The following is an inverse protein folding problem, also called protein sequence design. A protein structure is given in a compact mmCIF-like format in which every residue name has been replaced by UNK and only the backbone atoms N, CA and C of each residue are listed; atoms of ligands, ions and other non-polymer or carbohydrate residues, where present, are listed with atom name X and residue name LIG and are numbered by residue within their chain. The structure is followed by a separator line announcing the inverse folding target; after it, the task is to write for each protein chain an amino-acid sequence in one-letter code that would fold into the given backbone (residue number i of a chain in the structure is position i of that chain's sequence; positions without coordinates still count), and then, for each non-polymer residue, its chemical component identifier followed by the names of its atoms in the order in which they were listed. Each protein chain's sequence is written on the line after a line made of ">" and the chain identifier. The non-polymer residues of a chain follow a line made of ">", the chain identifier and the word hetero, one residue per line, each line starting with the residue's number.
data_IF_121074964071
#
_entry.id   IF_121074964071
#
_cell.length_a   1.000
_cell.length_b   1.000
_cell.length_c   1.000
_cell.angle_alpha   90.00
_cell.angle_beta   90.00
_cell.angle_gamma   90.00
#
_symmetry.space_group_name_H-M   'P 1'
#
loop_
_entity.id
_entity.type
_entity.pdbx_description
1 polymer ?
#
# COMPACT_ATOMS: atom_id res chain seq x y z
N UNK A 1 -9.36 -20.61 -13.20
CA UNK A 1 -8.12 -21.13 -12.68
C UNK A 1 -6.97 -20.39 -12.61
N UNK A 2 -6.03 -19.78 -11.96
CA UNK A 2 -5.26 -18.96 -12.06
C UNK A 2 -4.26 -19.80 -11.19
N UNK A 3 -3.19 -20.33 -12.01
CA UNK A 3 -1.82 -20.90 -11.57
C UNK A 3 -0.84 -20.13 -10.50
N UNK A 4 -0.91 -20.20 -9.54
CA UNK A 4 0.03 -19.70 -8.40
C UNK A 4 1.16 -20.85 -8.68
N UNK A 5 2.47 -19.36 -9.48
CA UNK A 5 3.36 -19.86 -9.55
C UNK A 5 4.28 -20.52 -8.64
N UNK A 6 4.54 -21.90 -8.12
CA UNK A 6 4.68 -22.27 -7.09
C UNK A 6 6.13 -22.32 -7.12
N UNK A 7 6.83 -22.33 -6.56
CA UNK A 7 8.64 -22.67 -6.21
C UNK A 7 9.20 -23.53 -6.88
N UNK A 8 10.13 -23.74 -8.09
CA UNK A 8 10.49 -24.96 -8.80
C UNK A 8 11.08 -26.28 -7.70
N UNK A 9 11.69 -25.32 -6.80
CA UNK A 9 12.21 -26.61 -5.66
C UNK A 9 10.86 -27.32 -5.10
N UNK A 10 9.85 -26.62 -4.83
CA UNK A 10 8.68 -27.15 -4.69
C UNK A 10 8.21 -28.83 -5.84
N UNK A 11 7.91 -27.94 -6.94
CA UNK A 11 7.78 -29.31 -7.69
C UNK A 11 9.29 -29.79 -8.09
N UNK A 12 10.28 -29.83 -8.17
CA UNK A 12 10.88 -30.58 -7.94
C UNK A 12 11.00 -32.11 -6.93
N UNK A 13 10.75 -31.34 -5.83
CA UNK A 13 10.46 -32.53 -4.31
C UNK A 13 9.45 -32.97 -4.62
N UNK A 14 7.96 -32.42 -5.34
CA UNK A 14 6.91 -33.15 -5.66
C UNK A 14 6.93 -34.14 -6.47
N UNK A 15 7.89 -34.17 -7.76
CA UNK A 15 8.27 -35.15 -8.76
C UNK A 15 9.10 -36.28 -8.27
N UNK A 16 9.88 -35.81 -7.63
CA UNK A 16 10.85 -36.81 -6.89
C UNK A 16 9.93 -37.90 -5.57
N UNK A 17 9.39 -37.30 -5.17
CA UNK A 17 8.39 -38.08 -3.99
C UNK A 17 6.69 -38.31 -4.54
N UNK A 18 6.42 -38.59 -5.68
CA UNK A 18 5.31 -38.50 -6.11
C UNK A 18 4.08 -37.94 -5.39
N UNK A 19 4.52 -36.45 -4.79
CA UNK A 19 3.67 -36.44 -3.75
C UNK A 19 3.05 -35.16 -4.56
N UNK A 20 1.14 -34.98 -4.10
CA UNK A 20 0.27 -34.25 -5.04
C UNK A 20 1.01 -32.67 -5.10
N UNK A 21 0.85 -31.91 -5.72
CA UNK A 21 1.59 -30.08 -6.18
C UNK A 21 0.52 -29.51 -5.16
N UNK A 22 -0.59 -29.83 -5.28
CA UNK A 22 -1.52 -29.00 -4.82
C UNK A 22 -2.14 -29.60 -2.85
N UNK A 23 -1.03 -30.56 -2.31
CA UNK A 23 -1.46 -31.36 -1.08
C UNK A 23 0.04 -30.75 -0.34
N UNK A 24 -0.53 -29.24 0.22
CA UNK A 24 0.03 -28.57 0.70
C UNK A 24 -0.27 -28.59 2.46
N UNK A 25 -0.78 -29.88 2.94
CA UNK A 25 -1.08 -29.82 4.34
C UNK A 25 0.01 -29.55 4.60
N UNK A 26 0.18 -29.64 6.90
CA UNK A 26 1.12 -29.39 7.79
C UNK A 26 2.12 -30.26 7.52
N UNK A 27 1.60 -31.54 7.33
CA UNK A 27 2.46 -32.65 7.74
C UNK A 27 3.36 -32.99 6.47
N UNK A 28 2.66 -32.73 5.34
CA UNK A 28 3.30 -32.30 3.83
C UNK A 28 4.47 -31.77 3.61
N UNK A 29 4.31 -30.38 4.27
CA UNK A 29 5.67 -29.11 4.35
C UNK A 29 6.38 -29.53 5.16
N UNK A 30 6.16 -30.26 6.71
CA UNK A 30 7.09 -30.46 7.10
C UNK A 30 8.47 -31.70 6.50
N UNK A 31 7.33 -32.32 6.04
CA UNK A 31 8.41 -33.35 5.34
C UNK A 31 8.98 -32.72 4.19
N UNK A 32 8.50 -32.19 3.53
CA UNK A 32 9.45 -31.21 2.75
C UNK A 32 10.71 -30.21 2.98
N UNK A 33 10.25 -29.92 4.59
CA UNK A 33 11.19 -29.13 5.17
C UNK A 33 12.44 -29.42 5.58
N UNK A 34 11.85 -30.89 6.06
CA UNK A 34 13.15 -31.76 6.75
C UNK A 34 13.73 -32.67 5.41
N UNK A 35 13.59 -33.00 4.42
CA UNK A 35 13.98 -33.72 2.87
C UNK A 35 15.05 -32.78 2.08
N UNK A 36 14.19 -31.74 1.77
CA UNK A 36 14.73 -30.83 0.81
C UNK A 36 15.60 -29.68 2.09
N UNK A 37 15.08 -28.98 2.65
CA UNK A 37 16.29 -28.15 3.26
C UNK A 37 15.62 -26.36 3.06
N UNK A 38 14.44 -26.41 2.27
CA UNK A 38 14.52 -25.00 1.69
C UNK A 38 14.36 -24.03 2.74
N UNK A 39 14.59 -22.75 2.81
CA UNK A 39 14.73 -20.97 2.93
C UNK A 39 12.90 -21.08 3.57
N UNK A 40 13.41 -20.27 4.60
CA UNK A 40 11.62 -20.05 5.26
C UNK A 40 10.75 -19.28 4.42
N UNK A 41 11.80 -18.43 3.34
CA UNK A 41 10.61 -17.66 2.57
C UNK A 41 9.90 -18.95 1.41
N UNK A 42 10.79 -20.43 1.28
CA UNK A 42 10.06 -21.01 0.16
C UNK A 42 8.58 -21.76 0.92
N UNK A 43 9.19 -21.92 1.96
CA UNK A 43 7.96 -22.72 3.24
C UNK A 43 7.10 -21.56 3.62
N UNK A 44 7.15 -20.42 3.85
CA UNK A 44 6.21 -19.53 3.76
C UNK A 44 5.37 -18.62 2.41
N UNK A 45 6.00 -19.33 1.45
CA UNK A 45 4.95 -19.40 -0.37
C UNK A 45 4.48 -20.32 -0.24
N UNK A 46 4.71 -21.79 0.51
CA UNK A 46 4.22 -22.63 -0.10
C UNK A 46 2.67 -23.05 0.96
N UNK A 47 2.47 -22.02 1.90
CA UNK A 47 2.14 -22.15 3.26
C UNK A 47 0.29 -22.16 2.70
N UNK A 48 -0.64 -22.71 2.69
CA UNK A 48 -2.55 -22.25 2.65
C UNK A 48 -2.32 -21.64 3.55
N UNK A 49 -3.15 -20.17 2.86
CA UNK A 49 -3.91 -19.08 4.03
C UNK A 49 -4.76 -19.80 4.75
N UNK A 50 -4.38 -20.16 5.78
CA UNK A 50 -5.49 -20.39 7.37
C UNK A 50 -6.59 -19.67 6.82
N UNK A 51 -7.47 -20.79 6.51
CA UNK A 51 -9.14 -20.19 6.42
C UNK A 51 -9.81 -20.56 7.97
N UNK A 52 -9.63 -19.23 8.32
CA UNK A 52 -9.79 -19.16 9.83
C UNK A 52 -9.38 -19.29 10.98
N UNK A 53 -9.43 -18.59 11.84
CA UNK A 53 -9.24 -18.69 13.23
C UNK A 53 -7.85 -17.74 13.80
N UNK A 54 -6.90 -16.99 12.86
CA UNK A 54 -6.10 -16.15 13.39
C UNK A 54 -6.57 -14.84 14.19
N UNK A 55 -6.58 -14.11 14.92
CA UNK A 55 -7.22 -13.02 15.09
C UNK A 55 -6.76 -11.76 14.01
N UNK A 56 -7.85 -11.52 13.71
CA UNK A 56 -8.00 -10.53 12.62
C UNK A 56 -7.18 -9.06 13.41
N UNK A 57 -6.10 -8.53 12.61
CA UNK A 57 -6.41 -7.27 13.24
C UNK A 57 -6.89 -5.88 13.12
N UNK A 58 -8.05 -6.61 12.48
CA UNK A 58 -9.20 -5.24 12.69
C UNK A 58 -9.78 -4.76 13.86
N UNK A 59 -9.81 -3.92 13.94
CA UNK A 59 -9.93 -3.34 15.62
C UNK A 59 -11.98 -4.00 16.12
N UNK A 60 -11.37 -4.14 17.12
CA UNK A 60 -12.79 -5.43 17.75
C UNK A 60 -13.74 -4.80 18.02
N UNK A 61 -13.82 -3.41 18.40
CA UNK A 61 -15.14 -2.33 18.56
C UNK A 61 -16.01 -2.37 16.81
N UNK A 62 -15.04 -2.57 15.89
CA UNK A 62 -15.24 -2.43 14.68
C UNK A 62 -16.11 -4.04 14.00
N UNK A 63 -15.98 -5.40 14.66
CA UNK A 63 -15.71 -6.19 14.27
C UNK A 63 -16.93 -7.11 13.54
N UNK A 64 -18.36 -6.68 14.29
CA UNK A 64 -19.30 -6.94 14.53
C UNK A 64 -20.08 -6.20 13.28
N UNK A 65 -19.84 -5.04 12.67
CA UNK A 65 -20.13 -3.71 12.17
C UNK A 65 -19.97 -4.26 10.33
N UNK A 66 -20.58 -5.16 10.12
CA UNK A 66 -20.29 -4.86 8.43
C UNK A 66 -20.26 -3.92 7.35
N UNK A 67 -20.41 -2.80 7.92
CA UNK A 67 -20.19 -1.44 6.89
C UNK A 67 -19.25 -1.01 7.51
N UNK A 68 -18.46 -0.87 8.51
CA UNK A 68 -17.37 -0.31 9.37
C UNK A 68 -16.04 -0.28 8.57
N UNK A 69 -15.96 -0.68 7.28
CA UNK A 69 -15.06 -0.51 6.23
C UNK A 69 -15.58 0.15 5.38
N UNK A 70 -16.64 0.32 4.80
CA UNK A 70 -16.94 1.13 3.95
C UNK A 70 -17.16 3.12 4.58
N UNK A 71 -17.71 3.36 5.64
CA UNK A 71 -18.09 3.92 6.56
C UNK A 71 -16.20 4.59 6.67
N UNK A 72 -15.33 3.60 6.95
CA UNK A 72 -13.79 4.19 6.95
C UNK A 72 -13.34 4.57 5.75
N UNK A 73 -13.61 3.75 4.63
CA UNK A 73 -12.90 4.41 3.50
C UNK A 73 -13.42 5.96 2.93
N UNK A 74 -14.79 5.98 3.16
CA UNK A 74 -15.48 7.13 2.77
C UNK A 74 -15.30 8.48 3.62
N UNK A 75 -14.28 8.25 5.31
CA UNK A 75 -14.06 9.46 5.95
C UNK A 75 -12.80 9.33 5.74
N UNK A 76 -12.40 8.27 5.24
CA UNK A 76 -11.02 9.14 4.71
C UNK A 76 -10.64 9.50 3.37
N UNK A 77 -11.34 8.91 2.35
CA UNK A 77 -11.63 9.92 1.08
C UNK A 77 -12.01 11.10 0.95
N UNK A 78 -12.91 11.26 1.88
CA UNK A 78 -13.58 13.01 2.31
C UNK A 78 -12.42 13.60 2.64
N UNK A 79 -11.35 12.77 3.38
CA UNK A 79 -10.52 13.84 4.44
C UNK A 79 -9.02 14.31 3.14
N UNK A 80 -9.39 13.12 2.24
CA UNK A 80 -8.11 12.87 1.23
C UNK A 80 -8.30 14.13 -0.10
N UNK A 81 -9.50 14.28 -0.16
CA UNK A 81 -10.16 15.48 -1.16
C UNK A 81 -10.14 16.67 -0.50
N UNK A 82 -10.50 16.95 0.61
CA UNK A 82 -10.15 18.54 1.34
C UNK A 82 -9.20 19.02 0.93
N UNK A 83 -9.44 20.41 0.65
CA UNK A 83 -7.98 21.19 0.64
C UNK A 83 -7.13 21.50 1.22
N UNK A 84 -7.89 21.76 2.54
CA UNK A 84 -7.47 22.06 3.97
C UNK A 84 -6.51 21.12 4.53
N UNK A 85 -6.39 19.91 4.03
CA UNK A 85 -5.46 18.61 5.10
C UNK A 85 -4.34 18.95 4.12
N UNK A 86 -3.20 18.80 4.16
CA UNK A 86 -1.74 18.86 3.71
C UNK A 86 -1.53 17.42 3.33
N UNK A 87 -0.61 18.00 2.12
CA UNK A 87 -0.50 16.42 1.27
C UNK A 87 -0.02 15.48 1.93
N UNK A 88 1.26 15.58 3.10
CA UNK A 88 1.49 14.79 3.94
C UNK A 88 0.54 13.44 4.54
N UNK A 89 0.02 14.47 5.14
CA UNK A 89 -1.61 13.68 5.58
C UNK A 89 -2.33 12.92 4.71
N UNK A 90 -2.83 13.36 3.61
CA UNK A 90 -3.16 12.80 2.44
C UNK A 90 -2.41 11.41 2.26
N UNK A 91 -1.21 11.69 1.87
CA UNK A 91 -0.29 10.05 2.06
C UNK A 91 -0.90 9.63 3.00
N UNK A 92 -0.25 10.03 4.30
CA UNK A 92 -0.58 8.83 5.53
C UNK A 92 -2.09 8.37 5.82
N UNK A 93 -3.23 9.26 5.08
CA UNK A 93 -4.27 8.78 5.18
C UNK A 93 -4.71 7.08 3.44
N UNK A 94 -4.16 7.31 2.59
CA UNK A 94 -3.97 6.90 1.55
C UNK A 94 -3.42 5.06 2.17
N UNK A 95 -2.15 5.10 2.69
CA UNK A 95 -1.35 4.39 3.52
C UNK A 95 -2.38 3.54 4.40
N UNK A 96 -3.59 4.27 5.38
CA UNK A 96 -3.98 3.47 6.14
C UNK A 96 -5.56 3.31 5.84
N UNK A 97 -6.09 3.54 4.65
CA UNK A 97 -6.97 3.29 3.88
C UNK A 97 -6.64 1.91 3.49
N UNK A 98 -5.68 1.70 2.73
CA UNK A 98 -5.15 0.68 2.18
C UNK A 98 -4.83 -0.66 3.29
N UNK A 99 -3.90 -0.08 4.72
CA UNK A 99 -3.62 -1.11 5.44
C UNK A 99 -5.70 -1.74 6.22
N UNK A 100 -6.25 -0.49 5.94
CA UNK A 100 -7.59 -0.83 6.30
C UNK A 100 -8.30 -1.97 5.62
N UNK A 101 -8.03 -1.97 4.75
CA UNK A 101 -8.67 -3.39 3.61
C UNK A 101 -7.97 -4.20 3.18
N UNK A 102 -6.48 -4.28 3.92
CA UNK A 102 -5.90 -5.36 3.88
C UNK A 102 -6.39 -6.11 5.43
N UNK A 103 -6.70 -5.83 6.59
CA UNK A 103 -7.11 -6.38 7.88
C UNK A 103 -8.47 -6.21 8.01
N UNK A 104 -9.13 -5.60 7.47
CA UNK A 104 -10.63 -5.89 7.34
C UNK A 104 -11.10 -6.72 6.92
N UNK A 105 -11.99 -7.95 7.75
CA UNK A 105 -12.57 -8.94 7.25
C UNK A 105 -13.08 -9.32 5.87
N UNK A 106 -13.24 -10.59 5.22
CA UNK A 106 -13.48 -10.79 3.94
C UNK A 106 -15.20 -9.87 3.97
N UNK A 107 -16.06 -10.66 5.11
CA UNK A 107 -17.43 -10.38 5.11
C UNK A 107 -17.43 -8.87 4.93
N UNK A 108 -16.53 -7.72 5.46
CA UNK A 108 -16.89 -6.69 5.67
C UNK A 108 -15.86 -5.89 3.84
N UNK A 109 -15.49 -6.72 3.32
CA UNK A 109 -15.24 -6.29 1.72
C UNK A 109 -13.72 -6.22 1.62
N UNK A 110 -12.98 -6.23 2.69
CA UNK A 110 -11.78 -6.51 3.13
C UNK A 110 -10.85 -7.80 2.98
N UNK A 111 -9.39 -8.26 3.24
CA UNK A 111 -9.00 -9.45 2.97
C UNK A 111 -8.52 -10.28 3.78
N UNK A 112 -8.63 -9.73 5.13
CA UNK A 112 -9.14 -10.57 6.51
C UNK A 112 -7.49 -11.00 7.00
N UNK A 113 -6.36 -10.26 6.28
CA UNK A 113 -4.71 -10.20 6.36
C UNK A 113 -4.80 -10.03 8.34
N UNK A 114 -3.74 -10.91 8.48
CA UNK A 114 -3.21 -10.50 9.81
C UNK A 114 -2.09 -9.60 9.65
N UNK A 115 -1.56 -8.65 10.79
CA UNK A 115 -0.44 -8.04 11.06
C UNK A 115 0.77 -8.35 9.99
N UNK A 116 1.14 -9.69 10.23
CA UNK A 116 2.46 -10.16 9.57
C UNK A 116 2.13 -10.10 8.15
N UNK A 117 0.81 -10.84 7.40
CA UNK A 117 0.53 -11.11 6.65
C UNK A 117 0.30 -9.74 5.36
N UNK A 118 -0.02 -8.59 6.40
CA UNK A 118 -0.48 -7.07 5.84
C UNK A 118 1.30 -6.29 5.37
N UNK A 119 1.86 -6.87 6.19
CA UNK A 119 3.80 -6.77 6.47
C UNK A 119 4.40 -7.18 5.35
N UNK A 120 4.32 -8.09 5.13
CA UNK A 120 4.69 -9.18 4.07
C UNK A 120 4.47 -9.41 2.69
N UNK A 121 2.94 -8.64 2.40
CA UNK A 121 2.25 -8.46 1.26
C UNK A 121 3.32 -8.34 0.00
N UNK A 122 3.12 -9.01 -1.05
CA UNK A 122 4.35 -9.00 -2.19
C UNK A 122 3.44 -8.11 -3.32
N UNK A 123 3.49 -7.71 -4.40
CA UNK A 123 2.74 -6.98 -5.53
C UNK A 123 2.04 -8.47 -6.06
N UNK A 124 3.01 -9.36 -6.20
CA UNK A 124 2.45 -10.65 -6.85
C UNK A 124 1.06 -11.14 -6.51
N UNK A 125 1.40 -11.17 -4.61
CA UNK A 125 0.21 -11.88 -3.85
C UNK A 125 -1.05 -10.85 -3.92
N UNK A 126 -0.60 -9.46 -3.86
CA UNK A 126 -1.50 -8.47 -3.59
C UNK A 126 -2.46 -8.82 -5.56
N UNK A 127 -1.65 -8.97 -6.50
CA UNK A 127 -2.57 -9.06 -7.89
C UNK A 127 -3.47 -10.22 -7.63
N UNK A 128 -3.22 -11.09 -7.16
CA UNK A 128 -4.12 -12.71 -6.89
C UNK A 128 -5.04 -11.89 -5.99
N UNK A 129 -4.66 -11.71 -5.03
CA UNK A 129 -6.04 -10.91 -3.79
C UNK A 129 -7.00 -10.37 -4.37
N UNK A 130 -6.08 -9.23 -5.21
CA UNK A 130 -7.54 -8.19 -5.63
C UNK A 130 -8.62 -8.48 -6.52
N UNK A 131 -9.24 -9.33 -7.04
CA UNK A 131 -10.09 -9.72 -7.68
C UNK A 131 -11.40 -10.20 -6.45
N UNK A 132 -10.74 -10.32 -4.80
CA UNK A 132 -11.85 -10.68 -3.41
C UNK A 132 -12.28 -9.34 -3.00
N UNK A 133 -11.58 -8.15 -3.21
CA UNK A 133 -11.62 -6.84 -2.55
C UNK A 133 -12.87 -6.17 -3.01
N UNK A 134 -13.67 -6.28 -1.61
CA UNK A 134 -15.10 -5.30 -2.28
C UNK A 134 -15.05 -4.42 -2.53
N UNK A 135 -16.37 -3.87 -3.26
CA UNK A 135 -16.77 -3.23 -4.02
C UNK A 135 -17.96 -2.36 -3.71
N UNK A 136 -18.24 -1.01 -3.83
CA UNK A 136 -19.50 -0.60 -3.29
C UNK A 136 -19.74 0.85 -4.66
N UNK A 137 -21.21 0.91 -4.94
CA UNK A 137 -21.46 1.67 -5.89
C UNK A 137 -20.69 3.28 -6.20
N UNK A 138 -20.33 4.07 -4.66
CA UNK A 138 -19.74 4.96 -4.25
C UNK A 138 -18.31 4.85 -4.17
N UNK A 139 -17.84 5.67 -5.22
CA UNK A 139 -15.77 5.66 -5.58
C UNK A 139 -15.45 5.83 -4.19
N UNK A 140 -16.64 7.12 -3.17
CA UNK A 140 -15.62 7.54 -1.97
C UNK A 140 -15.67 6.47 -0.86
N UNK A 141 -16.47 5.56 -0.69
CA UNK A 141 -16.33 4.15 0.31
C UNK A 141 -16.02 3.02 -0.23
N UNK A 142 -15.75 2.82 -1.75
CA UNK A 142 -15.03 1.72 -2.30
C UNK A 142 -13.71 1.22 -1.99
N UNK A 143 -13.45 -0.14 -1.23
CA UNK A 143 -12.32 -0.47 -0.46
C UNK A 143 -11.40 -0.47 -1.52
N UNK A 144 -11.89 -1.16 -3.07
CA UNK A 144 -11.25 -1.04 -3.93
C UNK A 144 -10.45 -0.24 -4.96
N UNK A 145 -11.32 1.01 -4.75
CA UNK A 145 -10.71 2.18 -4.81
C UNK A 145 -9.42 2.85 -4.28
N UNK A 146 -9.90 2.78 -2.75
CA UNK A 146 -8.59 2.86 -1.46
C UNK A 146 -7.65 2.12 -1.96
N UNK A 147 -7.71 1.29 -2.39
CA UNK A 147 -6.34 -0.01 -2.92
C UNK A 147 -5.28 0.67 -4.24
N UNK A 148 -6.15 1.03 -5.46
CA UNK A 148 -6.00 1.71 -6.30
C UNK A 148 -5.31 2.82 -6.11
N UNK A 149 -5.67 3.57 -5.25
CA UNK A 149 -5.29 4.95 -4.69
C UNK A 149 -3.71 5.18 -4.32
N UNK A 150 -3.38 3.91 -3.37
CA UNK A 150 -2.41 3.54 -2.66
C UNK A 150 -1.20 2.72 -3.78
N UNK A 151 -1.69 2.04 -4.78
CA UNK A 151 -1.36 1.38 -5.85
C UNK A 151 -0.28 2.54 -6.58
N UNK A 152 -1.22 3.47 -7.03
CA UNK A 152 -1.22 5.18 -7.78
C UNK A 152 0.38 5.35 -6.81
N UNK A 153 0.24 5.93 -5.84
CA UNK A 153 1.34 6.55 -4.84
C UNK A 153 2.70 5.24 -4.95
N UNK A 154 2.86 4.49 -4.78
CA UNK A 154 3.56 3.40 -4.49
C UNK A 154 4.36 3.05 -6.34
N UNK A 155 3.42 3.37 -7.19
CA UNK A 155 3.97 3.25 -8.34
C UNK A 155 4.28 4.51 -9.17
N UNK A 156 3.48 5.46 -8.88
CA UNK A 156 4.04 6.98 -8.89
C UNK A 156 6.22 7.03 -8.36
N UNK A 157 6.11 6.42 -6.80
CA UNK A 157 7.15 6.76 -6.30
C UNK A 157 7.97 5.91 -7.19
N UNK A 158 8.56 4.89 -7.77
CA UNK A 158 9.35 4.59 -8.33
C UNK A 158 10.09 4.75 -9.60
N UNK A 159 8.70 5.34 -10.74
CA UNK A 159 9.55 5.89 -11.90
C UNK A 159 10.10 7.13 -12.05
N UNK A 160 9.73 8.22 -10.58
CA UNK A 160 10.17 9.44 -10.64
C UNK A 160 10.74 9.87 -9.34
N UNK A 161 11.14 10.91 -9.19
CA UNK A 161 11.80 11.79 -8.20
C UNK A 161 10.66 11.69 -7.04
N UNK A 162 11.04 12.46 -5.60
CA UNK A 162 10.18 12.68 -4.51
C UNK A 162 8.98 14.10 -5.17
N UNK A 163 9.36 14.61 -6.36
CA UNK A 163 8.92 15.90 -6.81
C UNK A 163 7.32 15.37 -7.24
N UNK A 164 7.19 14.11 -7.94
CA UNK A 164 6.53 13.46 -8.52
C UNK A 164 5.09 13.01 -7.41
N UNK A 165 5.79 12.36 -6.30
CA UNK A 165 5.00 11.94 -5.07
C UNK A 165 4.30 12.95 -4.69
N UNK A 166 5.25 14.19 -4.53
CA UNK A 166 4.47 15.31 -3.90
C UNK A 166 3.83 15.66 -4.55
N UNK A 167 3.50 16.02 -5.69
CA UNK A 167 2.72 16.64 -7.09
C UNK A 167 1.28 15.53 -6.65
N UNK A 168 1.40 14.45 -6.72
CA UNK A 168 0.70 13.07 -6.68
C UNK A 168 -0.36 13.48 -5.10
N UNK A 169 0.38 13.82 -3.92
CA UNK A 169 -0.03 14.58 -3.05
C UNK A 169 -0.62 15.66 -3.33
N UNK A 170 -0.30 16.82 -3.41
CA UNK A 170 -1.25 17.98 -3.72
C UNK A 170 -2.57 17.55 -5.06
N UNK A 171 -2.52 16.70 -5.84
CA UNK A 171 -3.56 16.23 -6.50
C UNK A 171 -4.62 15.58 -5.97
N UNK A 172 -5.91 16.20 -6.22
CA UNK A 172 -6.96 15.80 -5.32
C UNK A 172 -7.71 14.27 -6.27
N UNK A 173 -7.90 13.68 -4.97
CA UNK A 173 -9.02 12.05 -5.71
C UNK A 173 -10.32 13.25 -6.56
N UNK A 174 -10.23 13.95 -7.94
CA UNK A 174 -11.26 13.96 -8.71
C UNK A 174 -12.01 12.68 -9.48
N UNK A 175 -13.22 12.54 -9.40
CA UNK A 175 -14.42 12.08 -9.83
C UNK A 175 -13.92 12.35 -10.87
N UNK A 176 -13.26 11.99 -12.65
CA UNK A 176 -13.11 12.75 -13.76
C UNK A 176 -13.87 12.12 -14.78
N UNK A 177 -14.12 10.46 -14.39
CA UNK A 177 -14.61 9.92 -15.19
C UNK A 177 -16.41 8.95 -14.39
N UNK A 178 -16.98 8.45 -15.29
CA UNK A 178 -18.07 7.90 -14.71
C UNK A 178 -17.96 6.35 -14.15
N UNK A 179 -16.72 5.92 -14.75
CA UNK A 179 -16.39 4.68 -14.41
C UNK A 179 -15.18 5.01 -12.43
N UNK A 180 -15.17 3.96 -11.69
CA UNK A 180 -14.48 3.60 -10.90
C UNK A 180 -13.15 3.90 -10.73
N UNK A 181 -12.09 4.49 -9.83
CA UNK A 181 -11.22 4.18 -10.37
C UNK A 181 -10.16 2.96 -10.30
N UNK A 182 -10.46 1.96 -9.38
CA UNK A 182 -10.11 0.65 -9.69
C UNK A 182 -10.68 -0.47 -10.94
N UNK A 183 -11.02 0.61 -11.93
CA UNK A 183 -11.92 -0.21 -13.19
C UNK A 183 -10.54 0.20 -14.05
N UNK A 184 -10.55 1.21 -14.40
CA UNK A 184 -9.14 1.96 -14.44
C UNK A 184 -7.72 1.35 -15.07
N UNK A 185 -7.10 1.49 -16.02
CA UNK A 185 -5.84 0.74 -15.82
C UNK A 185 -4.93 1.18 -14.79
N UNK A 186 -4.13 0.16 -14.34
CA UNK A 186 -3.19 1.06 -13.13
C UNK A 186 -1.88 1.83 -13.21
N UNK A 187 -2.13 3.12 -13.40
CA UNK A 187 -2.01 4.21 -12.95
C UNK A 187 -0.33 4.50 -13.13
N UNK A 188 0.22 3.28 -13.11
CA UNK A 188 1.89 2.89 -13.44
C UNK A 188 1.95 1.79 -12.90
N UNK A 189 2.41 0.63 -13.87
CA UNK A 189 2.19 -0.38 -13.73
C UNK A 189 3.68 -1.21 -13.22
N UNK A 190 3.90 -0.42 -13.15
CA UNK A 190 5.72 -0.34 -12.26
C UNK A 190 4.94 -1.02 -11.14
N UNK A 191 4.58 -0.63 -10.41
CA UNK A 191 4.29 -1.29 -8.83
C UNK A 191 4.32 -3.11 -9.29
N UNK A 192 3.79 -3.84 -9.85
CA UNK A 192 3.94 -4.73 -9.78
C UNK A 192 5.20 -5.36 -10.92
N UNK A 193 5.97 -4.71 -11.55
CA UNK A 193 7.34 -5.05 -12.13
C UNK A 193 8.70 -5.03 -11.27
N UNK A 194 8.37 -5.16 -9.74
CA UNK A 194 8.88 -4.51 -8.95
C UNK A 194 9.98 -5.98 -8.29
N UNK A 195 11.17 -6.07 -8.90
CA UNK A 195 11.66 -7.82 -8.24
C UNK A 195 12.15 -7.41 -7.11
N UNK A 196 12.72 -6.82 -6.42
CA UNK A 196 13.43 -6.60 -5.10
C UNK A 196 12.67 -5.63 -4.21
N UNK A 197 11.29 -5.73 -4.20
CA UNK A 197 11.17 -4.55 -3.27
C UNK A 197 9.88 -5.62 -2.39
N UNK A 198 10.25 -6.54 -0.67
CA UNK A 198 9.65 -6.93 -0.07
C UNK A 198 8.30 -6.69 0.40
N UNK A 199 7.53 -4.98 0.22
CA UNK A 199 6.28 -4.98 0.66
C UNK A 199 5.55 -4.05 0.62
N UNK A 200 4.37 -4.01 0.10
CA UNK A 200 3.56 -2.68 -0.05
C UNK A 200 2.95 -1.65 0.98
N UNK A 201 3.64 -1.68 2.12
CA UNK A 201 2.99 -0.86 3.02
C UNK A 201 4.56 -0.23 3.13
N UNK A 202 5.38 0.67 2.60
CA UNK A 202 6.59 1.18 3.22
C UNK A 202 6.37 2.28 4.52
N UNK A 203 7.49 2.18 5.08
CA UNK A 203 8.35 3.29 5.85
C UNK A 203 7.24 4.76 5.30
N UNK A 204 6.78 5.83 5.98
CA UNK A 204 6.78 6.98 5.43
C UNK A 204 7.62 7.88 6.81
N UNK A 205 8.57 9.20 6.28
CA UNK A 205 8.85 9.34 7.51
C UNK A 205 8.13 10.82 7.82
N UNK A 206 8.97 11.96 8.57
CA UNK A 206 7.65 13.13 8.85
C UNK A 206 7.87 13.79 7.76
N UNK A 207 8.61 14.00 6.60
CA UNK A 207 8.46 14.71 5.81
C UNK A 207 7.90 14.01 4.50
N UNK A 208 6.83 12.80 4.39
CA UNK A 208 6.75 12.22 3.53
C UNK A 208 7.65 11.08 2.53
N UNK A 209 8.99 11.06 2.60
CA UNK A 209 9.85 10.35 1.84
C UNK A 209 8.97 8.83 2.23
N UNK A 210 9.04 7.95 1.05
CA UNK A 210 8.72 7.02 1.11
C UNK A 210 9.92 5.78 0.91
N UNK A 211 10.06 5.18 2.04
CA UNK A 211 11.34 4.26 2.04
C UNK A 211 10.66 3.12 1.81
N UNK A 212 11.21 2.37 0.35
CA UNK A 212 10.24 1.27 -0.44
C UNK A 212 11.66 -0.11 -0.07
N UNK A 213 11.88 0.65 0.52
CA UNK A 213 13.29 -1.03 0.84
C UNK A 213 12.58 -1.03 2.30
N UNK A 214 12.39 0.12 3.40
CA UNK A 214 11.81 -0.76 4.42
C UNK A 214 10.77 -1.07 4.53
N UNK A 215 10.07 -2.28 4.91
CA UNK A 215 8.77 -2.02 5.82
C UNK A 215 8.40 -1.45 6.80
N UNK A 216 6.90 -1.21 7.12
CA UNK A 216 6.28 -0.24 7.93
C UNK A 216 7.12 -1.47 9.31
N UNK A 217 7.17 -0.17 10.58
CA UNK A 217 7.36 -0.89 11.46
C UNK A 217 6.21 -1.64 12.41
N UNK A 218 6.65 -2.54 13.20
CA UNK A 218 5.10 -3.27 13.58
C UNK A 218 4.45 -1.90 14.28
N UNK A 219 4.70 -1.20 15.13
CA UNK A 219 4.51 -0.47 16.44
C UNK A 219 3.53 0.37 15.31
N UNK A 220 3.99 1.02 13.91
CA UNK A 220 3.35 1.57 13.14
C UNK A 220 2.26 1.01 12.88
N UNK A 221 2.22 -0.05 12.44
CA UNK A 221 0.50 -1.07 12.19
C UNK A 221 0.33 -0.97 13.30
N UNK A 222 0.74 -1.27 14.65
CA UNK A 222 -0.57 -1.39 16.03
C UNK A 222 -1.20 0.06 16.32
N UNK A 223 -0.45 1.48 15.56
CA UNK A 223 -1.03 2.65 15.79
C UNK A 223 -2.13 3.03 14.83
N UNK A 224 -1.89 2.37 13.80
CA UNK A 224 -2.97 3.02 13.22
C UNK A 224 -4.48 2.17 13.31
N UNK A 225 -4.70 1.11 14.09
CA UNK A 225 -5.19 -0.02 14.44
C UNK A 225 -6.70 1.36 15.47
N UNK A 226 -5.91 2.08 16.64
CA UNK A 226 -6.45 3.25 16.98
C UNK A 226 -7.03 4.22 16.21
N UNK A 227 -6.16 4.38 15.18
CA UNK A 227 -6.61 5.55 14.27
C UNK A 227 -7.98 4.97 13.42
N UNK A 228 -7.85 3.95 13.04
CA UNK A 228 -9.37 3.67 11.87
C UNK A 228 -10.48 3.38 13.51
N UNK A 229 -10.32 2.91 14.20
CA UNK A 229 -11.58 3.54 15.43
C UNK A 229 -12.25 4.84 15.22
N UNK A 230 -11.19 5.58 15.69
CA UNK A 230 -11.70 6.93 15.32
C UNK A 230 -11.60 7.96 14.16
N UNK A 231 -11.56 7.41 13.31
CA UNK A 231 -12.16 7.84 11.91
C UNK A 231 -13.21 7.17 11.64
N UNK A 232 -13.54 5.81 11.50
CA UNK A 232 -14.78 5.43 11.84
C UNK A 232 -16.48 6.20 12.26
N UNK A 233 -15.78 6.88 13.77
CA UNK A 233 -16.73 7.78 14.62
C UNK A 233 -16.86 8.81 14.55
N UNK A 234 -15.66 9.56 13.66
CA UNK A 234 -15.71 10.93 13.45
C UNK A 234 -16.43 11.51 12.41
N UNK A 235 -17.42 12.44 12.42
CA UNK A 235 -18.29 12.82 11.55
C UNK A 235 -17.84 13.30 10.37
N UNK A 236 -18.24 12.95 9.41
CA UNK A 236 -18.20 12.89 8.26
C UNK A 236 -18.64 14.55 7.70
N UNK A 237 -18.21 15.44 7.79
CA UNK A 237 -18.58 16.61 7.11
C UNK A 237 -19.02 16.61 6.01
N UNK A 238 -20.28 17.01 4.71
CA UNK A 238 -20.12 17.14 3.89
C UNK A 238 -19.19 17.92 2.93
N UNK A 239 -18.55 17.37 2.23
CA UNK A 239 -17.54 17.79 1.40
C UNK A 239 -18.34 18.93 0.62
N UNK A 240 -18.13 20.27 0.72
CA UNK A 240 -18.18 21.92 0.68
C UNK A 240 -17.79 21.30 -1.00
N UNK A 241 -19.26 21.10 -1.58
CA UNK A 241 -18.63 21.41 -3.11
C UNK A 241 -17.69 23.01 -3.36
N UNK A 242 -16.67 22.18 -4.08
CA UNK A 242 -15.22 23.31 -4.20
C UNK A 242 -15.76 24.19 -5.19
N UNK A 243 -15.80 24.90 -5.90
CA UNK A 243 -15.91 25.23 -7.16
C UNK A 243 -14.56 24.89 -7.85
N UNK A 244 -15.26 24.36 -9.27
CA UNK A 244 -12.89 24.14 -10.00
C UNK A 244 -12.47 25.29 -9.71
N UNK A 245 -11.74 24.72 -8.53
CA UNK A 245 -10.90 26.14 -8.66
C UNK A 245 -9.65 25.97 -9.87
N UNK A 246 -9.44 26.80 -10.99
CA UNK A 246 -8.87 26.96 -11.77
C UNK A 246 -7.30 26.48 -11.72
N UNK A 247 -6.65 25.78 -11.82
CA UNK A 247 -5.55 24.92 -11.52
C UNK A 247 -4.35 26.71 -11.75
N UNK A 248 -4.26 27.03 -10.72
CA UNK A 248 -3.02 28.38 -10.20
C UNK A 248 -2.32 27.79 -11.53
N UNK A 249 -1.47 28.71 -12.30
CA UNK A 249 -0.68 28.15 -13.16
C UNK A 249 0.69 27.77 -12.68
N UNK A 250 1.66 26.94 -13.08
CA UNK A 250 2.34 26.18 -12.37
C UNK A 250 3.63 27.61 -12.07
N UNK A 251 4.09 27.81 -11.21
CA UNK A 251 4.93 29.07 -11.14
C UNK A 251 5.77 28.43 -11.40
N UNK A 252 5.99 29.84 -12.95
CA UNK A 252 7.05 28.87 -13.92
C UNK A 252 8.83 29.68 -13.13
N UNK A 253 9.74 28.37 -12.49
CA UNK A 253 10.53 29.21 -12.33
C UNK A 253 11.46 30.00 -13.26
N UNK A 254 11.78 31.34 -12.84
CA UNK A 254 12.58 31.57 -13.83
C UNK A 254 14.14 31.36 -13.88
N UNK A 255 14.32 31.57 -15.29
CA UNK A 255 16.24 31.17 -15.32
C UNK A 255 17.06 32.09 -14.16
N UNK A 256 16.89 32.75 -13.37
CA UNK A 256 17.34 33.49 -12.39
C UNK A 256 17.16 32.86 -11.35
N UNK A 257 16.15 32.20 -10.75
CA UNK A 257 15.60 31.40 -9.74
C UNK A 257 16.31 30.03 -9.79
N UNK A 258 16.32 29.38 -11.01
CA UNK A 258 16.86 28.24 -11.65
C UNK A 258 18.25 27.94 -11.58
N UNK A 259 19.07 29.41 -11.11
CA UNK A 259 20.37 29.40 -11.67
C UNK A 259 20.88 30.05 -9.94
N UNK A 260 19.82 30.10 -9.43
CA UNK A 260 20.02 30.75 -7.23
C UNK A 260 19.81 29.14 -7.06
N UNK A 261 19.06 28.40 -7.39
CA UNK A 261 18.63 26.75 -7.01
C UNK A 261 20.19 26.55 -7.11
N UNK A 262 20.33 26.10 -8.38
CA UNK A 262 21.87 24.94 -8.20
C UNK A 262 23.06 26.01 -7.79
N UNK A 263 23.19 27.09 -7.89
CA UNK A 263 24.31 27.78 -7.18
C UNK A 263 23.95 27.57 -5.20
N UNK A 264 23.07 26.91 -4.80
CA UNK A 264 22.44 27.00 -3.92
C UNK A 264 23.20 25.29 -3.43
N UNK A 265 22.78 24.77 -4.40
CA UNK A 265 23.06 23.09 -4.47
C UNK A 265 24.65 22.44 -4.43
N UNK A 266 25.37 23.46 -5.45
CA UNK A 266 27.20 23.40 -5.43
C UNK A 266 27.91 23.62 -4.38
N UNK A 267 26.87 24.97 -3.42
CA UNK A 267 27.52 25.23 -2.11
C UNK A 267 27.51 23.84 -1.04
N UNK A 268 26.27 23.26 -0.95
CA UNK A 268 25.63 22.67 -0.03
C UNK A 268 26.66 21.21 -0.38
N UNK A 269 27.04 20.64 -1.59
CA UNK A 269 27.65 19.88 -2.45
C UNK A 269 29.05 20.11 -2.11
N UNK A 270 29.93 21.11 -2.13
CA UNK A 270 31.10 21.71 -1.84
C UNK A 270 31.20 21.69 -0.12
N UNK A 271 29.87 21.80 0.69
CA UNK A 271 30.16 21.27 2.03
C UNK A 271 30.39 20.05 2.53
N UNK A 272 29.31 19.49 2.23
CA UNK A 272 29.51 18.06 2.10
C UNK A 272 31.15 16.88 1.66
N UNK A 273 31.53 17.39 0.76
CA UNK A 273 32.83 16.99 0.29
C UNK A 273 33.80 17.94 1.18
N UNK A 274 34.27 18.65 1.87
CA UNK A 274 34.94 19.09 2.70
C UNK A 274 34.68 18.40 4.07
N UNK A 275 33.60 17.83 4.65
CA UNK A 275 33.38 17.26 5.82
C UNK A 275 33.80 16.00 5.63
N UNK A 276 33.71 15.22 4.24
CA UNK A 276 33.89 13.75 4.00
C UNK A 276 35.57 13.46 3.74
N UNK A 277 35.85 14.82 3.52
CA UNK A 277 37.46 14.53 3.14
C UNK A 277 37.98 15.04 4.81
N UNK A 278 37.54 15.49 5.51
CA UNK A 278 38.45 15.88 6.68
C UNK A 278 38.11 15.03 7.60
N UNK A 279 37.10 13.70 7.20
CA UNK A 279 36.78 12.62 8.56
C UNK A 279 36.14 11.27 7.88
N UNK A 280 36.84 11.32 6.41
CA UNK A 280 37.25 9.96 5.59
C UNK A 280 38.50 9.74 5.40
#
# INVERSE_FOLDING_TARGET
>A
MTDTVLPDLWLDWCAVTETPVDRRDETTLDLFARQAGPSLTVLDALRPMPVGTAASAWPSALRDDDTALWRLVRGGSVRIADPAIQWITRLRLRRLLFAAVLLAPAGHGGLGLTRGQARRLTPSRLRDLRPRIGRTDDEASCPACAVWSWLEVIGTNNDWSQRAVRELGHRRDQATDASHRHERNDPSPGWFNWPNHPNLLPAIDQWGYIDLYGSMHPSSLSALIPAMETLVVAPVAPSRGVDREAAGEPQRITPEEEAAIFARADELNARVARILAEYG
#
